data_IF_200631151650
#
_entry.id   IF_200631151650
#
_cell.length_a   1.000
_cell.length_b   1.000
_cell.length_c   1.000
_cell.angle_alpha   90.00
_cell.angle_beta   90.00
_cell.angle_gamma   90.00
#
_symmetry.space_group_name_H-M   'P 1'
#
loop_
_entity.id
_entity.type
_entity.pdbx_description
1 polymer ?
#
# COMPACT_ATOMS: atom_id res chain seq x y z
N UNK A 1 9.39 -26.16 9.91
CA UNK A 1 8.61 -25.10 9.38
C UNK A 1 7.65 -25.04 10.69
N UNK A 2 7.71 -23.99 11.65
CA UNK A 2 6.56 -23.94 12.64
C UNK A 2 5.53 -23.31 11.78
N UNK A 3 4.33 -23.95 11.59
CA UNK A 3 3.33 -23.17 11.33
C UNK A 3 2.73 -22.85 12.26
N UNK A 4 1.99 -21.55 12.44
CA UNK A 4 1.10 -21.10 13.28
C UNK A 4 -0.50 -21.61 13.34
N UNK A 5 -1.18 -22.06 14.32
CA UNK A 5 -1.95 -22.69 13.90
C UNK A 5 -3.30 -22.10 13.05
N UNK A 6 -3.44 -22.96 12.20
CA UNK A 6 -4.76 -22.40 10.85
C UNK A 6 -6.14 -22.47 11.76
N UNK A 7 -6.24 -20.86 11.77
CA UNK A 7 -7.70 -20.39 12.31
C UNK A 7 -8.97 -20.89 11.19
N UNK A 8 -9.71 -21.25 11.33
CA UNK A 8 -11.06 -21.84 10.36
C UNK A 8 -11.55 -20.49 9.68
N UNK A 9 -11.53 -19.06 10.04
CA UNK A 9 -11.38 -18.16 9.55
C UNK A 9 -10.78 -16.88 10.26
N UNK A 10 -11.04 -15.58 9.26
CA UNK A 10 -10.79 -14.37 9.68
C UNK A 10 -11.53 -13.16 9.91
N UNK A 11 -11.09 -12.08 10.46
CA UNK A 11 -12.25 -11.26 10.43
C UNK A 11 -11.77 -10.34 9.39
N UNK A 12 -12.84 -9.96 8.85
CA UNK A 12 -12.80 -8.66 7.90
C UNK A 12 -12.62 -7.31 8.08
N UNK A 13 -11.33 -6.71 7.47
CA UNK A 13 -11.20 -5.53 7.70
C UNK A 13 -12.24 -4.64 7.99
N UNK A 14 -11.92 -3.64 9.10
CA UNK A 14 -13.01 -2.65 9.43
C UNK A 14 -12.19 -1.17 8.92
N UNK A 15 -13.10 -0.05 8.67
CA UNK A 15 -12.58 1.28 8.08
C UNK A 15 -12.46 2.03 9.72
N UNK A 16 -11.34 1.40 9.88
CA UNK A 16 -10.51 2.06 11.29
C UNK A 16 -9.65 3.19 10.89
N UNK A 17 -8.76 4.14 11.73
CA UNK A 17 -7.71 5.26 11.54
C UNK A 17 -6.75 4.19 12.09
N UNK A 18 -6.16 4.84 11.77
CA UNK A 18 -4.52 3.92 12.18
C UNK A 18 -3.65 5.35 12.13
N UNK A 19 -2.80 5.64 13.15
CA UNK A 19 -1.99 6.66 13.10
C UNK A 19 -0.54 6.07 13.36
N UNK A 20 0.34 6.78 12.57
CA UNK A 20 2.09 6.78 12.56
C UNK A 20 2.18 7.93 13.32
N UNK A 21 3.80 8.24 12.90
CA UNK A 21 4.60 9.61 13.57
C UNK A 21 4.38 10.68 12.78
N UNK A 22 4.20 10.27 11.94
CA UNK A 22 3.72 11.50 10.37
C UNK A 22 2.74 11.43 9.59
N UNK A 23 2.12 10.01 9.41
CA UNK A 23 1.04 10.26 8.56
C UNK A 23 -0.05 9.24 9.53
N UNK A 24 -1.25 9.38 9.13
CA UNK A 24 -2.58 8.40 9.44
C UNK A 24 -2.93 8.17 8.24
N UNK A 25 -3.52 6.98 8.07
CA UNK A 25 -4.55 6.32 7.41
C UNK A 25 -5.84 6.33 7.43
N UNK A 26 -6.79 7.02 7.52
CA UNK A 26 -8.44 7.42 7.90
C UNK A 26 -9.10 6.82 6.72
N UNK A 27 -10.42 5.78 6.95
CA UNK A 27 -10.96 5.54 5.91
C UNK A 27 -11.40 7.17 5.09
N UNK A 28 -11.75 6.57 3.42
CA UNK A 28 -11.29 7.43 2.20
C UNK A 28 -12.95 8.03 2.45
N UNK A 29 -13.22 9.59 2.69
CA UNK A 29 -14.18 10.40 3.08
C UNK A 29 -13.90 11.65 1.39
N UNK A 30 -15.49 11.79 1.44
CA UNK A 30 -16.00 13.04 0.33
C UNK A 30 -14.19 14.26 0.31
N UNK A 31 -14.25 14.40 1.70
CA UNK A 31 -13.65 15.31 2.16
C UNK A 31 -12.03 15.45 1.55
N UNK A 32 -11.63 14.23 1.53
CA UNK A 32 -10.34 14.40 0.74
C UNK A 32 -10.13 14.36 -0.63
N UNK A 33 -11.53 14.73 -1.39
CA UNK A 33 -11.28 15.29 -2.68
C UNK A 33 -10.66 16.05 -3.57
N UNK A 34 -10.50 17.25 -2.71
CA UNK A 34 -9.88 18.19 -3.35
C UNK A 34 -8.48 17.99 -3.49
N UNK A 35 -7.78 17.58 -2.25
CA UNK A 35 -6.37 17.16 -2.26
C UNK A 35 -5.77 16.01 -3.26
N UNK A 36 -6.79 15.19 -3.37
CA UNK A 36 -6.91 13.43 -4.00
C UNK A 36 -7.13 14.29 -5.48
N UNK A 37 -7.41 15.05 -5.70
CA UNK A 37 -8.04 15.59 -7.25
C UNK A 37 -6.57 16.60 -7.34
N UNK A 38 -6.27 17.51 -6.66
CA UNK A 38 -5.19 18.21 -7.20
C UNK A 38 -3.70 17.24 -7.59
N UNK A 39 -3.28 16.37 -6.72
CA UNK A 39 -2.23 15.17 -6.86
C UNK A 39 -2.70 14.45 -7.93
N UNK A 40 -3.44 13.98 -8.06
CA UNK A 40 -4.06 12.74 -9.28
C UNK A 40 -3.72 13.97 -10.77
N UNK A 41 -4.12 14.89 -10.87
CA UNK A 41 -3.73 15.88 -11.93
C UNK A 41 -2.67 16.67 -12.21
N UNK A 42 -1.93 16.90 -10.47
CA UNK A 42 -0.11 17.50 -10.60
C UNK A 42 0.45 17.16 -11.88
N UNK A 43 1.41 17.55 -12.01
CA UNK A 43 2.72 17.56 -13.09
C UNK A 43 3.41 15.75 -13.08
N UNK A 44 3.51 14.97 -13.72
CA UNK A 44 3.58 13.65 -13.76
C UNK A 44 2.60 12.78 -13.34
N UNK A 45 1.25 13.45 -13.91
CA UNK A 45 -0.03 12.13 -13.50
C UNK A 45 0.40 11.25 -14.14
N UNK A 46 0.33 11.41 -15.34
CA UNK A 46 0.30 10.17 -16.06
C UNK A 46 1.14 8.88 -16.13
N UNK A 47 2.92 9.36 -15.62
CA UNK A 47 3.53 8.32 -15.18
C UNK A 47 3.23 7.89 -13.81
N UNK A 48 2.05 8.63 -12.73
CA UNK A 48 1.66 7.85 -11.47
C UNK A 48 0.31 6.98 -11.72
N UNK A 49 -0.27 7.23 -12.68
CA UNK A 49 -1.50 6.44 -13.82
C UNK A 49 -1.19 5.64 -15.02
N UNK A 50 0.15 5.03 -15.25
CA UNK A 50 0.18 4.61 -15.99
C UNK A 50 0.04 2.84 -15.85
N UNK A 51 0.18 2.45 -14.73
CA UNK A 51 0.08 1.12 -14.23
C UNK A 51 -0.84 1.00 -13.11
N UNK A 52 -1.96 2.08 -12.95
CA UNK A 52 -3.45 1.96 -11.99
C UNK A 52 -4.52 1.63 -13.21
N UNK A 53 -5.44 1.05 -12.68
CA UNK A 53 -6.50 0.89 -13.60
C UNK A 53 -7.57 1.57 -14.13
N UNK A 54 -7.49 3.22 -13.51
CA UNK A 54 -7.59 4.07 -13.70
C UNK A 54 -6.80 4.82 -14.72
N UNK A 55 -7.78 5.87 -15.27
CA UNK A 55 -7.20 7.33 -16.28
C UNK A 55 -6.18 8.12 -15.51
N UNK A 56 -5.93 9.35 -15.86
CA UNK A 56 -6.06 10.74 -15.17
C UNK A 56 -7.33 10.88 -15.64
N UNK A 57 -7.59 11.28 -14.29
CA UNK A 57 -9.00 11.56 -13.77
C UNK A 57 -9.58 13.07 -14.56
N UNK A 58 -10.61 13.02 -15.31
CA UNK A 58 -11.24 14.34 -15.33
C UNK A 58 -12.09 15.05 -14.17
N UNK A 59 -12.91 16.18 -14.28
CA UNK A 59 -13.37 16.01 -12.62
C UNK A 59 -14.73 15.11 -12.48
N UNK A 60 -15.16 15.05 -13.55
CA UNK A 60 -16.48 14.39 -13.54
C UNK A 60 -16.03 12.48 -13.40
N UNK A 61 -15.07 12.34 -14.08
CA UNK A 61 -14.45 10.76 -13.47
C UNK A 61 -14.16 10.59 -12.30
N UNK A 62 -13.44 11.67 -11.64
CA UNK A 62 -13.25 12.10 -10.41
C UNK A 62 -14.39 11.59 -9.23
N UNK A 63 -15.09 12.49 -9.61
CA UNK A 63 -16.16 12.73 -8.58
C UNK A 63 -17.33 11.02 -8.52
N UNK A 64 -17.41 10.62 -9.77
CA UNK A 64 -17.49 9.26 -9.67
C UNK A 64 -16.59 8.11 -9.42
N UNK A 65 -15.06 8.56 -9.08
CA UNK A 65 -14.78 7.12 -8.51
C UNK A 65 -14.76 7.81 -7.15
N UNK A 66 -14.82 8.89 -6.30
CA UNK A 66 -14.77 9.38 -4.89
C UNK A 66 -15.88 8.77 -4.39
N UNK A 67 -17.47 8.69 -5.17
CA UNK A 67 -18.73 8.28 -4.68
C UNK A 67 -18.06 6.62 -4.47
N UNK A 68 -18.25 6.02 -5.77
CA UNK A 68 -17.49 4.84 -5.20
C UNK A 68 -16.54 4.05 -4.48
N UNK A 69 -15.65 4.81 -4.65
CA UNK A 69 -14.83 4.17 -3.40
C UNK A 69 -15.03 4.19 -2.33
N UNK A 70 -15.31 5.69 -1.67
CA UNK A 70 -15.90 6.02 -0.55
C UNK A 70 -16.87 4.71 0.45
N UNK A 71 -18.02 4.21 -1.00
CA UNK A 71 -18.61 3.04 -0.36
C UNK A 71 -18.15 1.74 -0.56
N UNK A 72 -17.46 1.79 -1.30
CA UNK A 72 -16.50 0.82 -1.51
C UNK A 72 -15.81 -0.35 0.20
N UNK A 73 -16.15 -1.99 0.02
CA UNK A 73 -16.04 -2.57 1.19
C UNK A 73 -14.68 -3.44 0.55
N UNK A 74 -14.05 -3.80 -0.61
CA UNK A 74 -13.53 -4.17 -1.37
C UNK A 74 -13.24 -3.81 -2.76
N UNK A 75 -12.46 -2.91 -3.32
CA UNK A 75 -11.18 -2.42 -2.26
C UNK A 75 -11.75 -1.26 -1.28
N UNK A 76 -11.50 -1.40 -0.33
CA UNK A 76 -11.53 -0.89 1.09
C UNK A 76 -10.26 0.53 1.07
N UNK A 77 -10.93 1.30 0.74
CA UNK A 77 -9.92 2.21 0.33
C UNK A 77 -9.63 3.58 1.75
N UNK A 78 -8.38 3.56 2.11
CA UNK A 78 -7.96 4.80 2.95
C UNK A 78 -7.38 5.66 2.33
N UNK A 79 -7.43 7.10 3.13
CA UNK A 79 -6.52 8.49 2.72
C UNK A 79 -5.70 8.27 3.71
N UNK A 80 -4.39 8.82 2.96
CA UNK A 80 -2.97 8.94 3.63
C UNK A 80 -2.84 10.41 3.88
N UNK A 81 -3.18 10.74 4.71
CA UNK A 81 -2.89 12.16 5.96
C UNK A 81 -2.12 12.50 6.90
N UNK A 82 -1.19 13.58 5.82
CA UNK A 82 -0.39 14.06 7.06
C UNK A 82 -0.46 14.94 8.11
N UNK A 83 0.26 14.64 9.10
CA UNK A 83 -0.07 15.06 10.39
C UNK A 83 0.46 16.19 10.59
N UNK A 84 0.98 16.74 10.03
CA UNK A 84 1.88 18.33 10.22
C UNK A 84 1.00 19.24 10.06
N UNK A 85 0.14 19.27 8.66
CA UNK A 85 -1.01 19.97 8.33
C UNK A 85 -2.26 19.75 7.65
N UNK A 86 -2.61 18.02 7.63
CA UNK A 86 -3.85 17.94 7.67
C UNK A 86 -4.17 17.27 6.32
N UNK A 87 -3.09 17.26 5.34
CA UNK A 87 -3.27 17.44 3.92
C UNK A 87 -3.75 15.72 3.19
N UNK A 88 -4.18 15.32 2.81
CA UNK A 88 -4.39 14.22 1.75
C UNK A 88 -3.31 13.71 0.89
N UNK A 89 -2.30 13.27 1.47
CA UNK A 89 -0.97 13.17 0.39
C UNK A 89 -1.03 11.76 -0.50
N UNK A 90 -2.52 11.27 -0.28
CA UNK A 90 -2.73 9.92 -1.26
C UNK A 90 -3.47 9.11 -0.95
N UNK A 91 -3.72 8.36 -1.73
CA UNK A 91 -5.09 6.88 -1.27
C UNK A 91 -3.94 5.80 -1.55
N UNK A 92 -5.12 4.43 -0.58
CA UNK A 92 -4.11 2.87 -0.91
C UNK A 92 -5.21 2.29 -0.73
N UNK A 93 -5.63 1.02 -0.56
CA UNK A 93 -6.56 0.13 -0.25
C UNK A 93 -5.84 -1.09 -0.05
N UNK A 94 -6.68 -1.65 1.06
CA UNK A 94 -6.03 -3.21 1.28
C UNK A 94 -7.85 -4.22 0.03
N UNK A 95 -7.40 -5.05 -0.67
CA UNK A 95 -8.17 -5.18 -1.50
C UNK A 95 -8.47 -7.41 -1.56
N UNK A 96 -8.82 -7.72 -2.78
CA UNK A 96 -9.35 -8.65 -2.63
C UNK A 96 -8.84 -9.82 -1.67
N UNK A 97 -10.09 -9.17 -0.30
CA UNK A 97 -10.18 -9.77 0.85
C UNK A 97 -10.72 -11.11 1.12
N UNK A 98 -9.95 -12.01 1.25
CA UNK A 98 -10.31 -13.67 1.55
C UNK A 98 -10.42 -14.23 2.60
N UNK A 99 -11.27 -13.71 3.85
CA UNK A 99 -11.43 -13.99 5.37
C UNK A 99 -11.15 -15.30 5.63
N UNK A 100 -11.64 -16.33 5.08
CA UNK A 100 -11.59 -18.14 4.78
C UNK A 100 -10.39 -18.31 4.63
N UNK A 101 -9.65 -18.10 4.21
CA UNK A 101 -8.06 -17.90 3.98
C UNK A 101 -7.24 -16.93 4.35
N UNK A 102 -7.13 -15.95 5.71
CA UNK A 102 -6.55 -15.13 5.72
C UNK A 102 -5.54 -14.72 4.87
N UNK A 103 -6.02 -14.30 3.81
CA UNK A 103 -5.08 -13.75 2.43
C UNK A 103 -5.78 -12.21 2.26
N UNK A 104 -4.75 -11.17 2.16
CA UNK A 104 -5.65 -9.93 2.18
C UNK A 104 -4.86 -8.76 0.45
N UNK A 105 -4.83 -8.51 0.16
CA UNK A 105 -3.92 -7.79 -0.67
C UNK A 105 -3.49 -6.07 -0.58
N UNK A 106 -2.44 -5.42 -0.59
CA UNK A 106 -2.29 -4.07 -0.66
C UNK A 106 -2.24 -3.10 -2.20
N UNK A 107 -3.52 -2.58 -2.63
CA UNK A 107 -3.61 -1.84 -4.47
C UNK A 107 -3.59 -0.53 -4.13
N UNK A 108 -3.97 -0.53 -5.36
CA UNK A 108 -4.91 0.89 -5.96
C UNK A 108 -3.63 1.73 -5.24
N UNK A 109 -2.47 1.82 -5.08
CA UNK A 109 -2.09 2.92 -3.71
C UNK A 109 -1.50 4.00 -5.04
N UNK A 110 -1.79 5.34 -4.78
CA UNK A 110 -1.48 6.39 -5.90
C UNK A 110 -1.23 7.38 -4.50
N UNK A 111 -0.04 7.89 -4.17
CA UNK A 111 0.74 8.83 -3.43
C UNK A 111 1.56 9.78 -4.69
N UNK A 112 1.05 10.86 -4.10
CA UNK A 112 1.41 12.44 -4.87
C UNK A 112 2.76 12.11 -4.76
N UNK A 113 3.38 13.48 -5.57
CA UNK A 113 4.61 13.48 -5.45
C UNK A 113 5.29 14.13 -4.35
N UNK A 114 4.71 14.61 -3.08
CA UNK A 114 5.12 14.76 -1.62
C UNK A 114 5.04 13.88 -0.78
N UNK A 115 4.72 12.62 -1.46
CA UNK A 115 4.95 11.36 -0.48
C UNK A 115 5.39 10.55 -1.16
N UNK A 116 5.54 10.00 -2.60
CA UNK A 116 6.48 8.90 -3.21
C UNK A 116 7.91 9.10 -2.69
N UNK A 117 8.11 7.80 -2.54
CA UNK A 117 9.94 7.52 -2.55
C UNK A 117 10.54 7.97 -0.78
N UNK A 118 9.64 8.90 0.04
CA UNK A 118 9.45 9.45 1.50
C UNK A 118 9.18 8.93 2.76
N UNK A 119 9.75 9.10 3.91
CA UNK A 119 9.51 8.30 5.11
C UNK A 119 7.91 7.91 5.37
N UNK A 120 7.29 9.05 4.68
CA UNK A 120 5.72 8.94 4.82
C UNK A 120 4.87 7.83 4.13
N UNK A 121 5.62 7.25 2.74
CA UNK A 121 5.49 6.57 2.17
C UNK A 121 5.11 4.74 2.95
N UNK A 122 6.79 5.07 3.55
CA UNK A 122 7.18 3.80 4.35
C UNK A 122 6.29 3.51 5.54
N UNK A 123 5.97 4.38 6.58
CA UNK A 123 5.20 4.74 7.19
C UNK A 123 3.73 4.18 7.33
N UNK A 124 2.88 4.65 6.03
CA UNK A 124 1.45 4.56 5.69
C UNK A 124 1.02 3.00 5.26
N UNK A 125 2.48 2.47 4.31
CA UNK A 125 2.61 1.03 4.20
C UNK A 125 2.92 -0.36 5.75
N UNK A 126 3.68 0.76 6.40
CA UNK A 126 4.11 0.09 7.99
C UNK A 126 2.64 -0.46 8.72
N UNK A 127 2.10 0.69 8.56
CA UNK A 127 0.59 0.83 9.32
C UNK A 127 -0.45 0.23 8.58
N UNK A 128 -0.42 -0.20 7.36
CA UNK A 128 -1.63 -1.62 7.27
C UNK A 128 -0.39 -2.82 7.38
N UNK A 129 0.50 -3.02 6.92
CA UNK A 129 1.46 -4.38 7.84
C UNK A 129 0.76 -4.68 8.99
N UNK A 130 1.25 -3.72 10.04
CA UNK A 130 0.83 -3.84 10.99
C UNK A 130 -0.85 -4.24 11.51
N UNK A 131 -1.75 -3.26 11.04
CA UNK A 131 -3.04 -4.00 11.04
C UNK A 131 -3.04 -5.19 10.50
N UNK A 132 -2.95 -5.45 9.51
CA UNK A 132 -2.16 -7.08 8.64
C UNK A 132 -2.61 -8.10 9.60
N UNK A 133 -1.49 -8.02 9.92
CA UNK A 133 -0.95 -9.17 10.39
C UNK A 133 -0.84 -9.27 11.99
N UNK A 134 -0.92 -8.20 12.87
CA UNK A 134 -0.78 -7.73 14.39
C UNK A 134 -1.83 -7.55 14.70
N UNK A 135 -2.95 -6.83 14.26
CA UNK A 135 -4.65 -6.71 14.87
C UNK A 135 -5.45 -7.56 14.10
N UNK A 136 -5.31 -8.04 12.88
CA UNK A 136 -6.44 -9.08 12.19
C UNK A 136 -5.79 -10.30 11.80
N UNK A 137 -4.45 -10.50 12.65
CA UNK A 137 -4.15 -11.87 12.01
C UNK A 137 -3.98 -12.37 10.79
N UNK A 138 -3.90 -11.89 10.07
CA UNK A 138 -3.84 -12.54 8.08
C UNK A 138 -2.75 -13.17 8.38
N UNK A 139 -2.43 -14.45 7.68
CA UNK A 139 -1.40 -15.51 8.06
C UNK A 139 -0.88 -15.24 6.31
N UNK A 140 -1.14 -14.33 5.22
CA UNK A 140 -0.90 -13.72 3.64
C UNK A 140 -1.14 -12.11 3.80
N UNK A 141 -0.49 -11.72 3.24
CA UNK A 141 -0.28 -10.16 2.51
C UNK A 141 0.34 -10.24 1.10
N UNK A 142 -0.21 -9.34 0.12
CA UNK A 142 -0.29 -9.56 -1.09
C UNK A 142 0.00 -8.50 -1.65
N UNK A 143 0.76 -8.37 -2.84
CA UNK A 143 1.29 -7.35 -3.64
C UNK A 143 1.33 -7.47 -4.92
N UNK A 144 0.38 -7.30 -5.99
CA UNK A 144 0.38 -7.61 -7.22
C UNK A 144 0.69 -5.97 -7.93
N UNK A 145 1.78 -6.38 -9.24
CA UNK A 145 1.73 -5.33 -10.01
C UNK A 145 1.93 -5.34 -11.62
N UNK A 146 1.97 -4.55 -12.42
CA UNK A 146 2.19 -4.67 -13.76
C UNK A 146 4.16 -5.32 -13.74
N UNK A 147 4.48 -6.23 -14.74
CA UNK A 147 5.49 -7.44 -14.35
C UNK A 147 6.66 -5.82 -15.10
N UNK A 148 6.17 -4.68 -15.94
CA UNK A 148 6.54 -3.52 -16.39
C UNK A 148 6.90 -2.63 -15.29
N UNK A 149 6.34 -1.87 -14.56
CA UNK A 149 6.10 -1.53 -13.17
C UNK A 149 7.41 -1.74 -11.99
N UNK A 150 8.54 -0.94 -12.48
CA UNK A 150 9.98 -1.25 -12.15
C UNK A 150 9.85 -0.20 -10.59
N UNK A 151 9.28 0.57 -10.56
CA UNK A 151 9.63 1.26 -9.05
C UNK A 151 8.41 0.48 -8.24
N UNK A 152 7.24 -0.02 -8.54
CA UNK A 152 6.40 -0.80 -8.07
C UNK A 152 7.25 -2.47 -7.19
N UNK A 153 7.70 -3.16 -8.22
CA UNK A 153 8.37 -4.14 -8.17
C UNK A 153 9.49 -4.03 -7.14
N UNK A 154 10.56 -2.90 -7.35
CA UNK A 154 11.21 -2.68 -6.01
C UNK A 154 10.88 -2.15 -4.41
N UNK A 155 9.41 -1.25 -4.98
CA UNK A 155 9.12 -1.01 -3.86
C UNK A 155 8.44 -2.18 -2.77
N UNK A 156 8.36 -3.19 -3.36
CA UNK A 156 7.39 -4.11 -2.62
C UNK A 156 8.93 -5.13 -2.07
N UNK A 157 9.95 -5.41 -2.67
CA UNK A 157 10.92 -6.04 -2.16
C UNK A 157 11.57 -5.52 -1.37
N UNK A 158 11.60 -4.06 -1.19
CA UNK A 158 12.23 -2.96 -0.08
C UNK A 158 11.36 -3.09 0.98
N UNK A 159 10.00 -3.45 0.75
CA UNK A 159 9.11 -3.65 2.27
C UNK A 159 8.77 -5.20 3.00
N UNK A 160 9.98 -5.85 1.92
CA UNK A 160 9.69 -7.21 2.86
C UNK A 160 9.19 -8.04 2.15
N UNK A 161 8.37 -8.37 0.62
CA UNK A 161 7.17 -9.44 -0.18
C UNK A 161 8.50 -10.04 -0.90
N UNK A 162 8.53 -11.09 -0.69
CA UNK A 162 9.07 -12.10 -1.79
C UNK A 162 8.53 -12.70 -3.04
N UNK A 163 9.48 -12.54 -3.85
CA UNK A 163 8.58 -12.76 -5.50
C UNK A 163 8.57 -13.61 -5.40
N UNK A 164 6.84 -14.19 -6.26
CA UNK A 164 6.69 -15.86 -6.08
C UNK A 164 6.28 -15.85 -7.96
N UNK A 165 6.25 -15.54 -8.76
CA UNK A 165 5.66 -15.52 -9.74
C UNK A 165 5.60 -14.29 -11.06
N UNK A 166 5.36 -14.74 -12.56
CA UNK A 166 4.73 -13.97 -13.28
C UNK A 166 3.37 -14.67 -14.13
N UNK A 167 2.29 -13.94 -13.66
CA UNK A 167 1.03 -14.83 -14.52
C UNK A 167 0.87 -13.99 -15.99
N UNK A 168 1.61 -14.37 -16.47
CA UNK A 168 1.33 -13.82 -18.29
C UNK A 168 0.11 -13.92 -18.86
N UNK A 169 -0.01 -13.00 -19.41
CA UNK A 169 -1.45 -12.45 -20.16
C UNK A 169 -2.52 -12.36 -18.93
N UNK A 170 -2.51 -12.03 -17.90
CA UNK A 170 -3.35 -12.12 -16.67
C UNK A 170 -4.82 -11.29 -16.99
N UNK A 171 -4.54 -9.76 -17.29
CA UNK A 171 -5.38 -9.31 -17.64
C UNK A 171 -5.48 -8.21 -18.86
N UNK A 172 -6.46 -7.60 -19.11
CA UNK A 172 -6.61 -6.57 -20.29
C UNK A 172 -6.63 -5.21 -19.43
N UNK A 173 -5.87 -4.35 -19.26
CA UNK A 173 -6.00 -3.23 -18.57
C UNK A 173 -5.64 -1.96 -19.83
N UNK A 174 -6.54 -0.86 -19.96
CA UNK A 174 -6.69 0.37 -20.70
C UNK A 174 -6.35 -0.27 -22.31
N UNK A 175 -6.94 -1.78 -22.80
CA UNK A 175 -6.92 -1.97 -23.83
C UNK A 175 -5.30 -2.94 -24.41
N UNK A 176 -4.73 -2.94 -23.56
CA UNK A 176 -3.35 -4.09 -23.22
C UNK A 176 -3.50 -4.77 -22.41
N UNK A 177 -2.46 -6.11 -22.68
CA UNK A 177 -2.29 -7.06 -22.26
C UNK A 177 -1.19 -6.70 -20.59
N UNK A 178 -2.08 -7.54 -19.95
CA UNK A 178 -1.01 -7.09 -18.16
C UNK A 178 -0.18 -8.22 -18.22
N UNK A 179 1.07 -8.56 -17.93
CA UNK A 179 1.38 -9.64 -17.17
C UNK A 179 1.57 -8.99 -15.93
N UNK A 180 1.65 -9.73 -15.12
CA UNK A 180 1.15 -9.43 -13.10
C UNK A 180 2.29 -10.04 -12.44
N UNK A 181 3.13 -9.13 -12.08
CA UNK A 181 4.17 -10.10 -11.32
C UNK A 181 3.84 -9.80 -9.37
N UNK A 182 3.34 -11.43 -9.25
CA UNK A 182 3.25 -12.00 -7.76
C UNK A 182 4.15 -11.54 -6.63
N UNK A 183 3.67 -10.95 -5.85
CA UNK A 183 5.15 -10.91 -4.56
C UNK A 183 3.50 -11.02 -3.25
N UNK A 184 4.37 -12.18 -2.15
CA UNK A 184 3.61 -12.40 -0.90
C UNK A 184 4.69 -12.10 0.07
N UNK A 185 4.07 -11.73 1.43
CA UNK A 185 4.45 -11.77 2.73
C UNK A 185 3.96 -12.69 3.88
N UNK A 186 4.72 -13.31 4.20
CA UNK A 186 3.91 -14.26 5.19
C UNK A 186 3.60 -14.15 6.99
N UNK A 187 3.03 -14.53 7.80
CA UNK A 187 2.74 -14.12 9.14
C UNK A 187 3.88 -14.28 9.78
N UNK A 188 4.79 -15.64 9.71
CA UNK A 188 5.90 -16.06 10.23
C UNK A 188 7.08 -15.20 9.95
N UNK A 189 7.16 -14.72 8.90
CA UNK A 189 7.63 -13.30 8.36
C UNK A 189 8.06 -11.89 9.05
N UNK A 190 6.61 -12.17 8.70
CA UNK A 190 6.89 -10.48 9.62
C UNK A 190 6.92 -10.29 11.10
N UNK A 191 7.38 -10.57 12.03
CA UNK A 191 8.11 -10.55 13.33
C UNK A 191 9.38 -9.64 12.72
N UNK A 192 10.32 -10.36 11.73
CA UNK A 192 11.45 -9.88 12.08
C UNK A 192 11.64 -8.63 11.38
N UNK A 193 10.39 -9.00 10.05
CA UNK A 193 10.26 -7.67 9.18
C UNK A 193 9.66 -6.42 9.72
N UNK A 194 8.94 -6.78 11.16
CA UNK A 194 8.54 -5.14 11.80
C UNK A 194 9.63 -4.85 12.26
N UNK A 195 10.27 -6.08 12.93
CA UNK A 195 11.48 -4.83 13.63
C UNK A 195 12.60 -4.36 12.79
N UNK A 196 12.87 -4.45 11.49
CA UNK A 196 13.53 -3.30 10.43
C UNK A 196 12.66 -2.25 9.93
N UNK A 197 11.39 -2.51 9.78
CA UNK A 197 10.70 -1.12 9.62
C UNK A 197 10.82 -0.21 11.18
N UNK A 198 10.57 -0.58 12.16
CA UNK A 198 10.73 -0.03 13.40
C UNK A 198 11.95 0.68 13.65
N UNK A 199 12.97 -0.07 13.58
CA UNK A 199 14.32 0.70 13.78
C UNK A 199 14.84 1.51 12.25
N UNK A 200 14.04 1.53 11.13
CA UNK A 200 14.60 2.37 10.33
C UNK A 200 13.61 3.17 9.83
N UNK A 201 11.89 3.28 10.52
CA UNK A 201 11.14 4.96 11.16
C UNK A 201 11.65 5.58 12.21
N UNK A 202 12.77 5.02 13.15
CA UNK A 202 13.06 5.29 14.27
C UNK A 202 13.66 7.18 13.80
N UNK A 203 13.41 7.89 14.77
CA UNK A 203 13.99 8.99 14.59
C UNK A 203 15.39 9.31 14.39
N UNK A 204 15.92 8.49 14.93
CA UNK A 204 17.70 8.22 15.03
C UNK A 204 18.58 7.75 13.11
N UNK A 205 17.10 7.17 12.86
CA UNK A 205 18.01 6.68 11.39
C UNK A 205 17.94 8.29 10.57
N UNK A 206 17.60 9.27 10.77
CA UNK A 206 17.36 10.60 9.77
C UNK A 206 18.38 11.29 10.40
N UNK A 207 19.05 12.31 9.47
CA UNK A 207 19.50 13.26 9.83
C UNK A 207 18.99 14.71 10.32
N UNK A 208 19.29 15.80 10.38
CA UNK A 208 18.80 17.13 10.54
C UNK A 208 18.05 17.88 8.97
N UNK A 209 18.38 17.20 7.79
CA UNK A 209 17.81 17.26 6.96
C UNK A 209 17.00 16.35 6.31
N UNK A 210 16.31 15.45 6.93
CA UNK A 210 15.45 13.92 7.23
C UNK A 210 16.06 12.98 5.87
N UNK A 211 17.18 13.02 5.54
CA UNK A 211 18.04 12.20 4.66
C UNK A 211 18.23 10.58 5.75
N UNK A 212 17.81 9.93 4.94
CA UNK A 212 18.06 8.28 5.98
C UNK A 212 19.57 7.62 6.07
N UNK A 213 19.87 7.63 7.48
CA UNK A 213 21.70 7.31 7.49
C UNK A 213 21.81 5.42 6.78
N UNK A 214 20.72 4.85 7.16
CA UNK A 214 21.06 3.35 6.26
C UNK A 214 19.56 2.94 5.99
N UNK A 215 19.52 2.26 4.94
CA UNK A 215 18.34 1.78 3.74
C UNK A 215 17.51 0.86 4.77
N UNK A 216 16.21 1.02 4.26
CA UNK A 216 15.21 -0.16 4.53
C UNK A 216 15.64 -1.40 4.06
N UNK A 217 15.47 -2.30 3.96
CA UNK A 217 15.89 -3.72 3.79
C UNK A 217 15.31 -4.52 4.18
N UNK A 218 14.24 -5.12 4.81
CA UNK A 218 13.13 -5.69 5.26
C UNK A 218 13.10 -6.78 4.32
N UNK A 219 13.39 -7.05 3.13
CA UNK A 219 13.19 -8.24 2.25
C UNK A 219 14.35 -8.62 2.20
N UNK A 220 15.77 -8.49 2.66
CA UNK A 220 17.00 -9.58 2.84
C UNK A 220 16.83 -10.09 4.03
N UNK A 221 16.41 -11.18 4.16
CA UNK A 221 16.22 -12.37 5.11
C UNK A 221 16.98 -12.62 4.18
N UNK A 222 18.22 -13.14 5.55
CA UNK A 222 19.10 -14.41 4.62
C UNK A 222 18.60 -15.69 4.54
N UNK A 223 18.74 -16.44 3.11
CA UNK A 223 18.33 -17.41 3.09
C UNK A 223 19.27 -18.83 3.81
#
# INVERSE_FOLDING_TARGET
>A
MNHLPIRSSYEAPLPISLTGSAVALVPLAASHGDDLYALSTAKGAEDRFRYLFEQVPTPESFEQFMIKACASKDPMYVAVIRKEDGRCLGRQSLMRITPDHGVIEIGNILWGPDMAATRMATEAFFLHACYVFDTLGYRRFEWKCNVLNGPSRRAALRFGFRFEGVFRQHMIVKGKSRDTAWYGMLDHEWPQIKQHFERWLSPENFDGKGSQKTQLRAGLLSL
#
